data_IF_111014932182
#
_entry.id   IF_111014932182
#
_cell.length_a   1.000
_cell.length_b   1.000
_cell.length_c   1.000
_cell.angle_alpha   90.00
_cell.angle_beta   90.00
_cell.angle_gamma   90.00
#
_symmetry.space_group_name_H-M   'P 1'
#
loop_
_entity.id
_entity.type
_entity.pdbx_description
1 polymer ?
#
# COMPACT_ATOMS: atom_id res chain seq x y z
N UNK A 1 15.79 -5.65 11.41
CA UNK A 1 14.20 -4.99 10.54
C UNK A 1 14.95 -5.59 8.96
N UNK A 2 14.08 -6.04 8.04
CA UNK A 2 13.91 -6.34 6.69
C UNK A 2 13.21 -5.38 5.86
N UNK A 3 13.64 -4.56 5.15
CA UNK A 3 13.59 -3.48 4.11
C UNK A 3 12.54 -4.07 2.87
N UNK A 4 11.88 -4.95 3.75
CA UNK A 4 10.87 -6.07 2.30
C UNK A 4 9.84 -4.85 1.71
N UNK A 5 9.37 -3.60 2.95
CA UNK A 5 8.42 -3.16 1.74
C UNK A 5 8.66 -2.22 0.99
N UNK A 6 10.21 -1.85 1.12
CA UNK A 6 10.99 -0.80 0.50
C UNK A 6 10.94 -1.74 -0.63
N UNK A 7 12.07 -2.69 -0.84
CA UNK A 7 12.37 -3.66 -1.47
C UNK A 7 11.30 -3.91 -2.80
N UNK A 8 9.74 -4.26 -2.02
CA UNK A 8 8.84 -4.72 -2.91
C UNK A 8 8.49 -3.32 -3.71
N UNK A 9 8.33 -2.24 -3.19
CA UNK A 9 7.85 -0.84 -3.57
C UNK A 9 9.04 -0.49 -5.19
N UNK A 10 10.62 -0.67 -4.64
CA UNK A 10 11.17 -0.29 -5.91
C UNK A 10 10.93 -1.50 -6.87
N UNK A 11 11.06 -2.82 -6.55
CA UNK A 11 11.68 -3.86 -7.68
C UNK A 11 10.02 -3.98 -8.04
N UNK A 12 8.84 -4.13 -7.51
CA UNK A 12 7.88 -4.70 -8.17
C UNK A 12 6.84 -3.54 -7.98
N UNK A 13 6.40 -2.56 -7.69
CA UNK A 13 5.14 -1.63 -7.66
C UNK A 13 5.26 -0.40 -8.15
N UNK A 14 6.86 0.53 -8.72
CA UNK A 14 7.28 0.99 -9.61
C UNK A 14 6.79 0.78 -10.89
N UNK A 15 7.10 -0.60 -11.29
CA UNK A 15 6.90 -1.12 -12.82
C UNK A 15 5.73 -1.79 -12.17
N UNK A 16 4.87 -1.77 -12.01
CA UNK A 16 3.66 -2.75 -12.13
C UNK A 16 2.25 -1.55 -12.86
N UNK A 17 1.90 -2.20 -13.70
CA UNK A 17 0.49 -1.63 -14.40
C UNK A 17 -0.37 -0.47 -13.80
N UNK A 18 -0.95 0.06 -14.35
CA UNK A 18 -1.78 1.19 -14.10
C UNK A 18 -2.67 0.45 -13.11
N UNK A 19 -3.88 1.61 -12.51
CA UNK A 19 -4.98 0.98 -11.18
C UNK A 19 -3.62 -0.08 -9.91
N UNK A 20 -3.08 1.21 -9.17
CA UNK A 20 -2.46 0.80 -8.68
C UNK A 20 -2.32 1.56 -7.34
N UNK A 21 -1.94 0.69 -5.90
CA UNK A 21 -2.00 1.47 -4.75
C UNK A 21 -1.23 0.77 -3.84
N UNK A 22 -0.34 1.40 -3.03
CA UNK A 22 0.24 0.92 -1.55
C UNK A 22 -0.38 1.36 -0.48
N UNK A 23 -0.26 0.78 0.68
CA UNK A 23 -0.87 0.63 1.55
C UNK A 23 0.04 0.92 2.74
N UNK A 24 0.41 1.53 3.94
CA UNK A 24 1.16 1.06 4.32
C UNK A 24 1.03 1.70 6.01
N UNK A 25 1.44 0.89 7.15
CA UNK A 25 0.97 1.42 8.66
C UNK A 25 2.59 1.65 9.28
N UNK A 26 2.35 2.62 10.25
CA UNK A 26 4.17 3.19 11.08
C UNK A 26 4.87 1.57 11.48
N UNK A 27 3.58 1.11 12.02
CA UNK A 27 4.36 -0.10 12.61
C UNK A 27 4.94 -1.52 11.39
N UNK A 28 4.89 -1.13 10.25
CA UNK A 28 5.53 -1.39 9.18
C UNK A 28 4.71 -3.14 8.17
N UNK A 29 3.38 -2.45 8.43
CA UNK A 29 2.48 -3.37 7.89
C UNK A 29 2.34 -2.79 6.51
N UNK A 30 2.23 -3.89 5.66
CA UNK A 30 2.22 -3.22 3.88
C UNK A 30 1.32 -4.21 3.13
N UNK A 31 0.49 -3.43 2.16
CA UNK A 31 0.57 -4.22 0.87
C UNK A 31 0.20 -3.20 -0.45
N UNK A 32 0.02 -3.76 -1.47
CA UNK A 32 -0.30 -3.16 -2.46
C UNK A 32 -0.86 -4.07 -3.95
N UNK A 33 -2.15 -3.16 -4.87
CA UNK A 33 -2.35 -3.67 -5.87
C UNK A 33 -2.09 -3.00 -6.49
N UNK A 34 -2.03 -3.80 -7.86
CA UNK A 34 -1.83 -3.40 -9.73
C UNK A 34 -3.17 -4.20 -10.49
N UNK A 35 -2.80 -3.42 -11.54
CA UNK A 35 -3.85 -4.23 -12.68
C UNK A 35 -5.49 -4.30 -11.81
N UNK A 36 -6.10 -3.60 -11.28
CA UNK A 36 -7.23 -4.02 -10.59
C UNK A 36 -8.30 -3.30 -11.94
N UNK A 37 -9.74 -3.79 -11.80
CA UNK A 37 -10.71 -2.83 -12.82
C UNK A 37 -10.67 -0.98 -12.75
N UNK A 38 -9.98 -0.77 -11.16
CA UNK A 38 -10.03 0.73 -11.11
C UNK A 38 -9.11 0.77 -10.30
N UNK A 39 -8.80 2.23 -9.98
CA UNK A 39 -8.04 2.70 -9.14
C UNK A 39 -8.54 2.99 -7.51
N UNK A 40 -10.52 2.65 -7.53
CA UNK A 40 -10.78 2.53 -6.14
C UNK A 40 -10.91 1.07 -5.71
N UNK A 41 -10.41 0.09 -6.46
CA UNK A 41 -10.29 -1.61 -6.32
C UNK A 41 -8.70 -1.53 -6.22
N UNK A 42 -8.26 -1.08 -6.80
CA UNK A 42 -6.46 -0.99 -6.27
C UNK A 42 -6.22 -0.73 -4.54
N UNK A 43 -7.25 0.75 -4.16
CA UNK A 43 -6.90 1.21 -2.90
C UNK A 43 -7.71 0.11 -2.38
N UNK A 44 -8.69 0.48 -1.99
CA UNK A 44 -9.98 -0.91 -1.15
C UNK A 44 -9.30 -1.80 -0.83
N UNK A 45 -8.68 -2.46 -1.82
CA UNK A 45 -8.21 -4.31 -1.66
C UNK A 45 -6.40 -4.10 -0.77
N UNK A 46 -5.97 -3.26 -0.80
CA UNK A 46 -4.57 -2.80 -0.98
C UNK A 46 -4.40 -2.37 1.09
N UNK A 47 -5.62 -1.23 1.42
CA UNK A 47 -6.21 -1.40 2.68
C UNK A 47 -6.40 -2.35 2.90
N UNK A 48 -7.67 -3.39 2.53
CA UNK A 48 -8.17 -4.62 3.05
C UNK A 48 -6.78 -5.36 3.61
N UNK A 49 -5.91 -5.40 2.74
CA UNK A 49 -4.93 -6.90 3.10
C UNK A 49 -3.78 -6.14 3.88
N UNK A 50 -3.70 -4.64 3.75
CA UNK A 50 -2.97 -4.44 5.00
C UNK A 50 -3.08 -4.10 6.32
N UNK A 51 -4.62 -3.98 6.21
CA UNK A 51 -5.02 -3.91 7.66
C UNK A 51 -5.41 -5.69 8.35
N UNK A 52 -5.44 -6.82 7.81
CA UNK A 52 -5.31 -8.04 7.83
C UNK A 52 -4.55 -8.60 8.26
N UNK A 53 -3.04 -7.70 8.18
CA UNK A 53 -1.68 -7.44 8.26
C UNK A 53 -1.65 -7.14 9.75
N UNK A 54 -2.37 -5.91 9.95
CA UNK A 54 -1.79 -4.90 10.96
C UNK A 54 -2.68 -4.58 12.26
N UNK A 55 -3.90 -6.36 12.00
CA UNK A 55 -5.13 -6.57 13.19
C UNK A 55 -4.54 -6.13 14.57
N UNK A 56 -3.13 -6.54 15.17
CA UNK A 56 -3.00 -5.86 16.16
C UNK A 56 -2.92 -4.57 16.06
N UNK A 57 -2.37 -3.87 15.95
CA UNK A 57 -2.05 -2.37 15.59
C UNK A 57 -2.78 -1.17 15.08
N UNK A 58 -3.62 -1.63 13.93
CA UNK A 58 -4.57 -1.06 13.36
C UNK A 58 -5.19 0.05 14.10
N UNK A 59 -5.75 -0.15 15.23
CA UNK A 59 -6.27 0.85 16.18
C UNK A 59 -5.45 2.22 16.48
N UNK A 60 -4.34 2.11 16.81
CA UNK A 60 -3.07 3.02 17.12
C UNK A 60 -2.11 3.23 15.88
N UNK A 61 -2.33 2.24 15.37
CA UNK A 61 -1.20 2.76 14.01
C UNK A 61 -1.65 2.14 12.58
N UNK A 62 -2.70 2.75 12.08
CA UNK A 62 -3.72 2.36 11.06
C UNK A 62 -2.97 2.24 9.81
N UNK A 63 -3.12 1.46 8.91
CA UNK A 63 -2.98 1.51 7.27
C UNK A 63 -3.22 2.50 6.67
N UNK A 64 -2.83 3.25 5.70
CA UNK A 64 -2.75 4.44 4.87
C UNK A 64 -2.53 4.13 3.51
N UNK A 65 -3.41 4.95 2.87
CA UNK A 65 -2.90 4.81 1.33
C UNK A 65 -1.92 5.91 1.20
N UNK A 66 -0.46 5.29 0.80
CA UNK A 66 0.82 6.27 0.76
C UNK A 66 0.85 6.85 -0.53
N UNK A 67 0.69 5.84 -1.61
CA UNK A 67 1.01 5.94 -3.34
C UNK A 67 -0.13 5.17 -3.89
N UNK A 68 -1.07 6.17 -4.78
CA UNK A 68 -1.78 5.95 -6.20
C UNK A 68 -1.16 6.20 -7.73
N UNK A 69 -0.83 4.93 -8.07
CA UNK A 69 -0.61 5.47 -9.32
C UNK A 69 0.82 5.98 -9.99
N UNK A 70 1.82 5.86 -8.78
CA UNK A 70 2.73 6.49 -8.72
C UNK A 70 3.02 7.91 -8.00
N UNK A 71 1.98 8.23 -7.34
CA UNK A 71 1.83 9.44 -6.10
C UNK A 71 1.56 9.47 -5.42
N UNK A 72 2.45 10.11 -4.71
CA UNK A 72 2.53 9.88 -3.51
C UNK A 72 1.73 10.99 -2.51
N UNK A 73 0.85 10.27 -1.56
CA UNK A 73 -0.33 10.68 -1.06
C UNK A 73 0.24 12.03 0.19
N UNK A 74 -0.05 13.30 0.09
CA UNK A 74 0.72 13.80 0.77
C UNK A 74 1.78 15.09 -0.23
N UNK A 75 1.84 14.75 -1.04
CA UNK A 75 3.04 15.64 -2.15
C UNK A 75 1.59 16.37 -2.77
N UNK A 76 1.81 18.21 -2.43
CA UNK A 76 1.14 19.38 -2.75
C UNK A 76 1.71 19.91 -4.47
#
# INVERSE_FOLDING_TARGET
MTNQALKSYREEYVNATQHKAFAQSDVGAWSWKSNRTSIKHAIENSLIDCQKNNKRHEAEYPCKIINVNGKWAGER
#
